data_IF_740080638592
#
_entry.id   IF_740080638592
#
_cell.length_a   1.000
_cell.length_b   1.000
_cell.length_c   1.000
_cell.angle_alpha   90.00
_cell.angle_beta   90.00
_cell.angle_gamma   90.00
#
_symmetry.space_group_name_H-M   'P 1'
#
loop_
_entity.id
_entity.type
_entity.pdbx_description
1 polymer ?
#
# COMPACT_ATOMS: atom_id res chain seq x y z
N UNK A 1 -11.76 -1.96 -3.42
CA UNK A 1 -10.71 -3.14 -3.17
C UNK A 1 -10.82 -3.90 -2.23
N UNK A 2 -11.71 -4.51 -1.58
CA UNK A 2 -12.58 -5.83 -1.71
C UNK A 2 -12.56 -7.05 -2.91
N UNK A 3 -13.67 -6.71 -3.44
CA UNK A 3 -14.00 -7.21 -4.86
C UNK A 3 -12.97 -7.56 -5.76
N UNK A 4 -11.47 -6.62 -6.15
CA UNK A 4 -10.57 -6.83 -6.91
C UNK A 4 -9.60 -7.74 -5.97
N UNK A 5 -9.19 -7.46 -4.67
CA UNK A 5 -8.61 -8.62 -4.07
C UNK A 5 -8.79 -9.77 -3.81
N UNK A 6 -10.42 -10.41 -4.21
CA UNK A 6 -10.84 -11.44 -4.06
C UNK A 6 -10.94 -11.81 -4.93
N UNK A 7 -11.08 -11.82 -6.63
CA UNK A 7 -11.53 -11.81 -7.44
C UNK A 7 -9.75 -12.36 -8.23
N UNK A 8 -8.77 -10.92 -8.17
CA UNK A 8 -7.03 -11.37 -7.92
C UNK A 8 -6.52 -11.52 -7.92
N UNK A 9 -6.50 -12.23 -6.37
CA UNK A 9 -5.86 -13.03 -5.54
C UNK A 9 -5.47 -14.26 -5.97
N UNK A 10 -6.03 -14.93 -6.56
CA UNK A 10 -5.50 -16.62 -6.90
C UNK A 10 -5.14 -16.22 -8.10
N UNK A 11 -5.14 -15.37 -9.04
CA UNK A 11 -4.40 -15.05 -9.91
C UNK A 11 -2.97 -14.49 -10.49
N UNK A 12 -3.27 -13.67 -9.53
CA UNK A 12 -1.85 -12.56 -9.68
C UNK A 12 -1.17 -12.48 -7.95
N UNK A 13 -1.41 -12.80 -7.16
CA UNK A 13 -1.85 -12.34 -5.52
C UNK A 13 -1.94 -11.29 -5.17
N UNK A 14 -2.91 -10.15 -6.04
CA UNK A 14 -3.77 -9.12 -6.10
C UNK A 14 -2.48 -8.27 -5.37
N UNK A 15 -1.58 -8.14 -5.63
CA UNK A 15 -0.71 -6.84 -5.19
C UNK A 15 -0.88 -5.49 -5.41
N UNK A 16 -1.66 -5.12 -5.97
CA UNK A 16 -1.66 -3.87 -7.10
C UNK A 16 -0.90 -2.48 -6.51
N UNK A 17 0.43 -2.57 -5.73
CA UNK A 17 1.55 -1.59 -5.01
C UNK A 17 2.77 -2.23 -5.33
N UNK A 18 3.05 -1.39 -5.97
CA UNK A 18 4.81 -1.66 -5.86
C UNK A 18 5.48 -1.42 -4.51
N UNK A 19 5.00 -1.25 -3.47
CA UNK A 19 5.65 -1.18 -2.03
C UNK A 19 5.90 -3.04 -1.73
N UNK A 20 4.19 -3.54 -2.01
CA UNK A 20 3.53 -4.82 -1.59
C UNK A 20 4.85 -5.72 -2.15
N UNK A 21 4.80 -5.85 -3.28
CA UNK A 21 5.47 -6.28 -4.94
C UNK A 21 7.12 -6.25 -4.36
N UNK A 22 8.01 -5.10 -3.56
CA UNK A 22 9.11 -5.17 -3.03
C UNK A 22 9.19 -5.91 -2.00
N UNK A 23 8.19 -5.66 -1.49
CA UNK A 23 8.17 -6.23 0.01
C UNK A 23 8.21 -7.80 0.02
N UNK A 24 7.37 -8.62 -0.79
CA UNK A 24 7.31 -10.03 -1.38
C UNK A 24 8.58 -10.43 -1.90
N UNK A 25 9.35 -9.62 -2.91
CA UNK A 25 11.06 -10.28 -3.42
C UNK A 25 11.59 -10.22 -2.04
N UNK A 26 11.92 -8.82 -1.32
CA UNK A 26 12.76 -8.95 0.05
C UNK A 26 12.25 -10.30 1.36
N UNK A 27 11.16 -10.67 0.89
CA UNK A 27 10.71 -12.00 1.57
C UNK A 27 10.84 -13.14 1.18
N UNK A 28 11.54 -13.36 -0.22
CA UNK A 28 11.95 -14.49 -1.09
C UNK A 28 10.71 -14.76 -1.79
N UNK A 29 9.60 -14.25 -1.92
CA UNK A 29 8.33 -14.61 -2.58
C UNK A 29 8.11 -14.07 -3.91
N UNK A 30 8.76 -13.80 -4.41
CA UNK A 30 9.03 -12.97 -5.82
C UNK A 30 10.30 -12.72 -6.44
N UNK A 31 10.95 -13.44 -7.01
CA UNK A 31 12.10 -13.43 -8.29
C UNK A 31 12.18 -11.72 -8.51
N UNK A 32 13.15 -11.42 -9.20
CA UNK A 32 13.38 -10.14 -9.60
C UNK A 32 12.79 -9.93 -10.69
N UNK A 33 12.61 -10.75 -11.98
CA UNK A 33 12.03 -10.29 -12.86
C UNK A 33 10.36 -10.41 -12.84
N UNK A 34 9.99 -10.69 -12.04
CA UNK A 34 8.31 -11.04 -11.37
C UNK A 34 8.20 -9.79 -10.70
N UNK A 35 9.09 -9.41 -10.02
CA UNK A 35 8.80 -7.74 -9.31
C UNK A 35 9.11 -6.99 -10.10
N UNK A 36 10.01 -6.69 -11.15
CA UNK A 36 9.93 -5.70 -12.01
C UNK A 36 9.00 -5.74 -12.74
N UNK A 37 8.29 -6.57 -13.19
CA UNK A 37 7.07 -6.66 -14.27
C UNK A 37 5.62 -6.27 -13.44
N UNK A 38 5.42 -6.74 -12.06
CA UNK A 38 4.32 -6.25 -11.62
C UNK A 38 4.30 -4.72 -11.22
N UNK A 39 5.39 -4.62 -10.91
CA UNK A 39 5.97 -2.74 -10.23
C UNK A 39 5.52 -1.90 -12.04
N UNK A 40 6.04 -2.56 -13.00
CA UNK A 40 5.73 -1.68 -14.48
C UNK A 40 4.44 -1.89 -14.66
N UNK A 41 3.97 -2.86 -14.49
CA UNK A 41 2.24 -3.27 -14.99
C UNK A 41 1.67 -2.56 -14.25
N UNK A 42 2.24 -2.15 -12.42
CA UNK A 42 0.82 -1.11 -11.86
C UNK A 42 1.00 0.31 -12.12
N UNK A 43 2.30 0.39 -12.39
CA UNK A 43 2.29 1.94 -12.77
C UNK A 43 1.59 2.79 -14.10
N UNK A 44 1.76 2.05 -15.01
CA UNK A 44 1.20 1.68 -16.02
C UNK A 44 -0.62 1.66 -16.03
N UNK A 45 -0.98 0.90 -15.30
CA UNK A 45 -2.03 0.23 -15.00
C UNK A 45 -2.84 1.66 -14.47
N UNK A 46 -2.02 2.09 -13.18
CA UNK A 46 -2.54 3.10 -12.34
C UNK A 46 -2.54 4.86 -13.34
N UNK A 47 -1.75 4.90 -14.35
CA UNK A 47 -1.98 5.83 -15.28
C UNK A 47 -2.90 5.74 -16.24
N UNK A 48 -3.25 4.73 -16.40
CA UNK A 48 -4.61 4.36 -17.64
C UNK A 48 -5.52 4.81 -16.53
N UNK A 49 -5.76 4.77 -14.98
CA UNK A 49 -6.97 4.37 -14.35
C UNK A 49 -7.12 5.54 -14.55
N UNK A 50 -6.27 6.75 -13.99
CA UNK A 50 -6.82 8.27 -14.12
C UNK A 50 -7.17 8.65 -15.29
N UNK A 51 -6.34 8.58 -16.55
CA UNK A 51 -6.71 8.79 -17.38
C UNK A 51 -8.47 8.72 -17.99
N UNK A 52 -8.40 6.70 -17.77
CA UNK A 52 -9.81 6.65 -17.85
C UNK A 52 -10.80 6.97 -17.36
N UNK A 53 -10.85 7.27 -15.82
CA UNK A 53 -11.48 8.10 -14.50
C UNK A 53 -11.58 9.93 -15.22
N UNK A 54 -10.66 10.63 -16.01
CA UNK A 54 -11.32 11.71 -16.05
C UNK A 54 -11.88 11.60 -17.50
N UNK A 55 -11.42 10.10 -18.58
CA UNK A 55 -12.44 10.41 -19.65
C UNK A 55 -14.26 10.06 -19.51
N UNK A 56 -14.50 9.30 -18.63
CA UNK A 56 -15.46 9.19 -17.38
C UNK A 56 -16.14 10.69 -17.30
N UNK A 57 -15.31 10.80 -16.62
CA UNK A 57 -16.03 12.25 -15.88
C UNK A 57 -16.08 13.76 -16.97
N UNK A 58 -15.67 13.26 -17.66
CA UNK A 58 -15.60 14.32 -19.03
C UNK A 58 -14.49 15.71 -18.48
N UNK A 59 -13.64 14.61 -18.08
CA UNK A 59 -12.29 16.32 -17.54
C UNK A 59 -11.18 15.68 -18.53
N UNK A 60 -10.60 17.02 -18.54
CA UNK A 60 -9.08 17.26 -19.31
C UNK A 60 -8.15 15.88 -18.66
N UNK A 61 -7.61 15.23 -20.38
CA UNK A 61 -7.14 13.43 -19.20
C UNK A 61 -5.76 14.39 -18.81
N UNK A 62 -4.97 15.05 -19.23
CA UNK A 62 -4.18 15.34 -18.91
C UNK A 62 -3.90 16.56 -17.88
N UNK A 63 -4.25 16.41 -16.39
CA UNK A 63 -4.10 17.54 -15.90
C UNK A 63 -3.21 17.01 -14.23
N UNK A 64 -2.07 17.66 -14.48
CA UNK A 64 -1.31 18.09 -13.41
C UNK A 64 -1.39 18.47 -12.40
N UNK A 65 -0.90 17.50 -10.85
CA UNK A 65 -2.04 17.58 -9.84
C UNK A 65 -1.21 19.34 -9.30
N UNK A 66 -1.71 19.80 -8.39
CA UNK A 66 -1.55 21.29 -7.69
C UNK A 66 -1.48 20.91 -6.03
N UNK A 67 -1.68 20.07 -5.42
CA UNK A 67 -2.11 19.80 -4.22
C UNK A 67 -0.28 19.59 -3.89
N UNK A 68 -0.33 20.62 -2.72
CA UNK A 68 0.75 20.51 -2.01
C UNK A 68 0.70 19.96 -1.05
N UNK A 69 1.44 18.37 -0.73
CA UNK A 69 1.32 17.38 0.10
C UNK A 69 3.37 16.93 0.73
N UNK A 70 3.44 17.77 1.28
CA UNK A 70 5.55 17.74 1.55
C UNK A 70 5.04 17.96 3.06
N UNK A 71 6.69 18.00 3.67
CA UNK A 71 6.89 18.24 5.17
C UNK A 71 6.74 16.85 6.17
N UNK A 72 7.46 16.62 6.90
CA UNK A 72 7.70 16.18 8.20
C UNK A 72 6.29 15.41 8.29
N UNK A 73 5.02 15.78 8.84
CA UNK A 73 3.35 15.29 9.17
C UNK A 73 3.16 14.42 8.09
N UNK A 74 2.82 14.75 6.59
CA UNK A 74 3.13 14.35 5.40
C UNK A 74 3.64 12.74 5.28
N UNK A 75 4.84 13.05 5.55
CA UNK A 75 6.15 12.06 5.18
C UNK A 75 5.69 11.05 6.17
N UNK A 76 5.51 11.08 7.61
CA UNK A 76 5.27 10.44 8.67
C UNK A 76 3.97 9.66 8.17
N UNK A 77 2.75 10.14 7.79
CA UNK A 77 1.37 9.75 7.84
C UNK A 77 2.16 8.84 6.91
N UNK A 78 2.03 8.66 5.17
CA UNK A 78 2.49 7.95 4.59
C UNK A 78 3.35 6.54 5.04
N UNK A 79 4.79 6.84 5.85
CA UNK A 79 5.50 5.67 6.38
C UNK A 79 4.33 5.04 7.06
N UNK A 80 3.59 5.71 8.38
CA UNK A 80 2.67 4.92 8.94
C UNK A 80 1.59 4.13 8.11
N UNK A 81 1.09 5.02 7.21
CA UNK A 81 -0.01 3.88 6.70
C UNK A 81 0.55 3.16 5.37
N UNK A 82 1.51 2.78 4.98
CA UNK A 82 2.67 2.01 4.29
C UNK A 82 3.11 0.71 5.36
N UNK A 83 3.02 0.85 6.71
CA UNK A 83 3.77 0.06 7.66
C UNK A 83 2.44 -1.15 8.13
N UNK A 84 1.16 0.01 8.17
CA UNK A 84 0.52 -0.90 9.08
C UNK A 84 -0.02 -1.34 7.47
N UNK A 85 -0.76 -0.72 6.18
CA UNK A 85 -0.70 -1.67 5.28
C UNK A 85 0.20 -3.35 5.24
N UNK A 86 1.33 -3.34 5.14
CA UNK A 86 1.97 -4.46 5.13
C UNK A 86 1.85 -4.83 6.43
N UNK A 87 2.02 -4.74 7.69
CA UNK A 87 1.61 -5.34 8.68
C UNK A 87 0.40 -5.90 8.45
N UNK A 88 -0.87 -5.25 8.06
CA UNK A 88 -1.99 -6.46 8.02
C UNK A 88 -1.44 -7.51 7.03
N UNK A 89 -0.77 -6.71 5.97
CA UNK A 89 -0.76 -8.35 5.00
C UNK A 89 -0.41 -9.41 5.76
N UNK A 90 1.31 -8.91 5.78
CA UNK A 90 2.39 -9.76 6.45
C UNK A 90 1.67 -10.78 7.77
N UNK A 91 0.89 -10.27 8.63
CA UNK A 91 0.88 -11.00 9.99
C UNK A 91 -0.69 -11.67 9.11
N UNK A 92 -1.57 -10.68 8.36
CA UNK A 92 -2.94 -11.72 8.22
C UNK A 92 -2.84 -12.78 7.29
N UNK A 93 -1.97 -13.05 6.25
CA UNK A 93 -1.97 -13.73 5.49
C UNK A 93 -1.62 -15.37 6.15
N UNK A 94 -0.97 -15.16 6.77
CA UNK A 94 -0.65 -16.95 7.47
C UNK A 94 -1.44 -17.26 8.22
N UNK A 95 -2.42 -16.71 8.71
CA UNK A 95 -3.60 -17.19 9.82
C UNK A 95 -4.69 -16.88 9.15
N UNK A 96 -5.10 -16.42 8.42
CA UNK A 96 -6.29 -15.58 7.67
C UNK A 96 -6.47 -15.31 6.16
N UNK A 97 -5.69 -16.29 5.21
CA UNK A 97 -5.76 -15.68 4.26
C UNK A 97 -7.46 -15.90 3.49
N UNK A 98 -8.11 -16.09 4.18
CA UNK A 98 -9.41 -15.61 3.30
C UNK A 98 -10.12 -14.59 3.57
N UNK A 99 -9.54 -13.59 4.68
CA UNK A 99 -10.39 -12.33 5.65
C UNK A 99 -9.49 -11.47 4.78
N UNK A 100 -8.54 -11.69 4.00
CA UNK A 100 -7.61 -10.45 3.13
C UNK A 100 -8.33 -9.96 2.48
N UNK A 101 -8.89 -10.08 1.84
CA UNK A 101 -9.74 -9.16 0.71
C UNK A 101 -10.21 -7.87 2.18
N UNK A 102 -11.00 -8.11 3.11
CA UNK A 102 -11.90 -7.57 4.06
C UNK A 102 -10.72 -6.79 4.90
N UNK A 103 -10.21 -7.12 5.02
CA UNK A 103 -8.49 -6.94 6.08
C UNK A 103 -7.75 -5.80 5.54
N UNK A 104 -7.34 -5.99 4.58
CA UNK A 104 -6.89 -4.85 3.49
C UNK A 104 -7.57 -3.78 2.93
N UNK A 105 -8.91 -3.76 2.54
CA UNK A 105 -9.64 -3.07 2.21
C UNK A 105 -10.41 -2.44 3.75
N UNK A 106 -10.35 -2.70 4.87
CA UNK A 106 -10.74 -2.46 5.75
C UNK A 106 -9.92 -1.50 6.83
N UNK A 107 -8.71 -1.31 6.38
CA UNK A 107 -7.15 -0.96 6.96
C UNK A 107 -7.27 0.32 5.96
N UNK A 108 -7.50 0.19 4.61
CA UNK A 108 -6.66 1.94 3.97
C UNK A 108 -8.51 2.13 3.83
N UNK A 109 -9.69 1.71 4.13
CA UNK A 109 -10.66 2.65 4.62
C UNK A 109 -10.48 3.87 5.63
N UNK A 110 -10.05 3.38 6.53
CA UNK A 110 -9.73 3.57 7.74
C UNK A 110 -8.39 4.87 7.64
N UNK A 111 -7.65 4.31 7.73
CA UNK A 111 -6.17 5.52 7.10
C UNK A 111 -6.69 6.64 6.21
N UNK A 112 -7.20 6.45 5.21
CA UNK A 112 -8.01 7.84 5.16
C UNK A 112 -8.22 8.60 6.09
N UNK A 113 -9.43 8.33 6.69
CA UNK A 113 -9.36 9.30 7.86
C UNK A 113 -8.16 9.50 8.99
N UNK A 114 -7.48 8.42 9.64
CA UNK A 114 -6.01 8.79 10.42
C UNK A 114 -5.10 9.18 10.39
N UNK A 115 -4.94 8.99 8.35
CA UNK A 115 -3.36 9.95 8.39
C UNK A 115 -3.90 11.53 7.78
N UNK A 116 -2.74 12.24 7.75
CA UNK A 116 -2.93 13.25 7.53
C UNK A 116 -2.53 13.57 5.88
N UNK A 117 -2.05 12.52 5.11
CA UNK A 117 -1.51 12.20 3.92
C UNK A 117 -2.84 11.46 3.13
N UNK A 118 -3.92 11.39 4.23
CA UNK A 118 -5.10 10.27 2.92
C UNK A 118 -4.68 9.11 2.33
N UNK A 119 -3.59 8.91 3.01
CA UNK A 119 -3.10 7.30 2.95
C UNK A 119 -3.35 7.04 1.65
N UNK A 120 -2.05 7.21 0.75
CA UNK A 120 -1.83 7.05 -0.26
C UNK A 120 -1.23 5.56 -0.74
N UNK A 121 -0.44 5.28 0.25
CA UNK A 121 0.51 3.99 1.10
C UNK A 121 0.83 3.10 -0.15
N UNK A 122 1.15 3.91 -1.39
CA UNK A 122 1.39 3.23 -3.15
C UNK A 122 2.20 3.87 -4.20
N UNK A 123 3.51 3.76 -4.12
CA UNK A 123 4.17 4.01 -4.87
C UNK A 123 3.15 4.40 -6.33
N UNK A 124 2.87 3.53 -7.14
CA UNK A 124 2.04 3.71 -8.48
C UNK A 124 1.01 4.45 -8.15
N UNK A 125 0.09 4.56 -6.93
CA UNK A 125 -1.04 5.78 -6.68
C UNK A 125 -0.47 7.19 -6.66
N UNK A 126 0.19 7.15 -6.13
CA UNK A 126 1.10 8.53 -6.19
C UNK A 126 1.40 9.15 -7.10
N UNK A 127 2.20 8.28 -8.16
CA UNK A 127 2.87 8.62 -9.17
C UNK A 127 1.10 8.68 -9.92
N UNK A 128 0.23 8.52 -10.00
CA UNK A 128 -0.85 8.47 -10.81
C UNK A 128 -1.56 9.51 -10.29
N UNK A 129 -1.60 9.72 -9.20
CA UNK A 129 -2.19 11.05 -8.63
C UNK A 129 -1.49 12.29 -9.13
N UNK A 130 -0.40 12.48 -9.20
CA UNK A 130 0.42 13.84 -10.13
C UNK A 130 -0.24 13.99 -11.18
N UNK A 131 -0.79 13.31 -11.88
CA UNK A 131 -1.59 13.58 -13.27
C UNK A 131 -3.33 14.35 -12.91
N UNK A 132 -3.48 14.84 -12.13
CA UNK A 132 -4.82 14.82 -11.79
C UNK A 132 -5.00 16.19 -9.96
N UNK A 133 -5.73 16.94 -11.32
CA UNK A 133 -6.29 18.23 -10.56
C UNK A 133 -7.23 18.39 -9.17
N UNK A 134 -7.81 16.95 -9.14
CA UNK A 134 -8.88 17.00 -8.15
C UNK A 134 -8.35 16.48 -6.65
N UNK A 135 -9.32 16.54 -5.79
CA UNK A 135 -9.01 16.36 -4.49
C UNK A 135 -7.31 15.36 -3.99
N UNK A 136 -7.70 14.37 -4.40
CA UNK A 136 -6.94 13.41 -4.58
C UNK A 136 -5.73 13.55 -5.13
N UNK A 137 -5.20 14.51 -5.95
CA UNK A 137 -4.32 14.79 -6.09
C UNK A 137 -3.19 15.08 -5.61
N UNK A 138 -1.31 15.10 -6.24
CA UNK A 138 -0.65 15.33 -5.38
C UNK A 138 0.59 16.36 -6.71
N UNK A 139 0.88 17.52 -5.97
CA UNK A 139 2.18 17.93 -6.75
C UNK A 139 3.13 16.98 -7.25
N UNK A 140 3.26 17.18 -9.15
CA UNK A 140 4.84 16.27 -8.98
C UNK A 140 5.63 16.16 -8.46
N UNK A 141 6.06 17.50 -8.00
CA UNK A 141 7.20 17.95 -7.10
C UNK A 141 7.65 17.15 -5.98
N UNK A 142 6.43 16.60 -5.25
CA UNK A 142 6.19 16.36 -4.04
C UNK A 142 5.82 14.67 -3.75
N UNK A 143 5.79 13.77 -5.29
CA UNK A 143 5.86 12.68 -5.43
C UNK A 143 7.22 11.90 -4.90
N UNK A 144 8.67 12.39 -5.32
CA UNK A 144 9.55 11.63 -4.55
C UNK A 144 9.57 11.51 -3.08
N UNK A 145 9.29 12.48 -2.35
CA UNK A 145 8.97 12.71 -0.91
C UNK A 145 8.44 11.77 -0.14
N UNK A 146 6.91 11.17 -0.72
CA UNK A 146 5.85 10.84 -0.65
C UNK A 146 6.55 9.05 -0.89
N UNK A 147 6.82 8.93 -2.12
CA UNK A 147 7.57 7.46 -2.50
C UNK A 147 8.33 6.66 -1.68
N UNK A 148 9.56 7.86 -1.10
CA UNK A 148 10.47 7.41 0.13
C UNK A 148 10.42 7.20 0.94
N UNK A 149 8.72 8.03 1.70
CA UNK A 149 8.29 7.72 3.12
C UNK A 149 7.59 6.27 2.81
N UNK A 150 6.87 5.88 1.33
CA UNK A 150 6.22 4.51 1.72
C UNK A 150 7.38 3.75 1.59
N UNK A 151 8.81 3.75 0.84
CA UNK A 151 9.21 3.04 1.32
C UNK A 151 10.03 3.08 2.67
N UNK A 152 10.54 3.60 3.30
CA UNK A 152 10.77 3.77 4.77
C UNK A 152 9.04 3.39 5.43
N UNK A 153 7.98 2.88 5.65
CA UNK A 153 7.15 2.04 6.43
C UNK A 153 7.22 0.74 5.68
N UNK A 154 7.59 0.76 4.26
CA UNK A 154 7.59 -0.50 3.96
C UNK A 154 8.71 -1.69 4.51
N UNK A 155 10.01 -1.01 4.91
CA UNK A 155 10.99 -1.38 5.71
C UNK A 155 10.95 -1.61 6.91
N UNK A 156 9.70 -0.67 7.79
CA UNK A 156 9.68 -0.63 9.02
C UNK A 156 8.87 -1.88 9.22
N UNK A 157 7.48 -2.26 8.64
CA UNK A 157 7.18 -3.03 8.87
C UNK A 157 7.44 -4.69 8.09
N UNK A 158 8.68 -4.66 7.47
CA UNK A 158 9.84 -5.78 7.38
C UNK A 158 10.14 -5.98 8.35
N UNK A 159 10.68 -5.20 9.47
CA UNK A 159 11.55 -5.47 10.81
C UNK A 159 10.25 -5.91 12.02
N UNK A 160 9.36 -5.47 11.82
CA UNK A 160 8.47 -5.22 12.93
C UNK A 160 7.61 -6.64 12.41
N UNK A 161 7.18 -7.24 11.52
CA UNK A 161 6.69 -8.03 11.42
C UNK A 161 6.83 -9.55 12.18
N UNK A 162 8.26 -10.28 11.76
CA UNK A 162 8.84 -11.30 12.70
C UNK A 162 8.63 -10.96 14.23
N UNK A 163 9.09 -9.69 14.73
CA UNK A 163 9.63 -9.61 16.10
C UNK A 163 7.80 -9.87 16.51
N UNK A 164 6.60 -9.58 16.01
CA UNK A 164 5.11 -9.38 16.71
C UNK A 164 4.88 -11.04 16.69
N UNK A 165 5.41 -11.84 15.41
CA UNK A 165 4.98 -12.87 15.17
C UNK A 165 5.62 -13.79 16.53
N UNK A 166 7.01 -13.64 16.90
CA UNK A 166 7.57 -14.46 17.80
C UNK A 166 7.01 -14.13 19.37
N UNK A 167 6.29 -12.81 19.61
CA UNK A 167 5.98 -12.68 20.47
C UNK A 167 4.84 -13.24 20.94
N UNK A 168 3.65 -13.44 19.80
CA UNK A 168 2.33 -14.24 19.73
C UNK A 168 2.50 -15.31 20.20
N UNK A 169 3.49 -16.40 19.29
CA UNK A 169 4.23 -18.00 19.85
C UNK A 169 4.55 -17.97 21.53
N UNK A 170 5.16 -17.04 21.43
CA UNK A 170 5.74 -17.19 23.28
C UNK A 170 4.15 -17.33 24.21
N UNK A 171 3.34 -16.38 23.88
CA UNK A 171 2.22 -16.20 24.30
C UNK A 171 1.71 -17.51 24.65
N UNK A 172 1.12 -17.77 23.00
CA UNK A 172 0.87 -19.21 23.21
C UNK A 172 0.86 -20.52 23.91
N UNK A 173 2.64 -20.70 24.14
CA UNK A 173 2.83 -21.62 24.71
C UNK A 173 3.31 -21.14 26.01
N UNK A 174 2.51 -19.88 27.26
CA UNK A 174 2.64 -20.17 28.44
C UNK A 174 1.53 -21.07 29.00
N UNK A 175 2.20 -21.93 30.56
CA UNK A 175 1.25 -22.40 30.93
C UNK A 175 0.03 -21.46 31.62
N UNK A 176 -0.82 -22.10 31.39
CA UNK A 176 -2.50 -21.08 32.05
C UNK A 176 -1.63 -21.22 33.53
N UNK A 177 -2.26 -19.51 34.43
CA UNK A 177 -2.12 -18.80 35.89
C UNK A 177 -2.49 -19.77 36.17
N UNK A 178 -1.86 -20.86 37.69
CA UNK A 178 -2.41 -21.66 38.52
C UNK A 178 -3.68 -20.57 39.12
N UNK A 179 -4.51 -20.86 39.17
CA UNK A 179 -5.86 -20.74 40.19
C UNK A 179 -5.72 -21.19 41.72
#
# INVERSE_FOLDING_TARGET
LVVRITIFGPISGAHFNPAVSLAMRMRGELDTTETIAYIAVQLVAAVCGVLLAHAMFGQPLLQPGIHIRTGAAQWLSESVATAGLLLTILLGVPGRPANMPALVASYIFAAYWFTASTSFANPAVTVARALTRTFAGIRPDDVPGFVLAQLAGMFAALLLAPLLRATSADAEHRPPLGG
#
